data_IF_033026780248
#
_entry.id   IF_033026780248
#
_cell.length_a   1.000
_cell.length_b   1.000
_cell.length_c   1.000
_cell.angle_alpha   90.00
_cell.angle_beta   90.00
_cell.angle_gamma   90.00
#
_symmetry.space_group_name_H-M   'P 1'
#
loop_
_entity.id
_entity.type
_entity.pdbx_description
1 polymer ?
#
# COMPACT_ATOMS: atom_id res chain seq x y z
N UNK A 1 21.90 25.23 1.30
CA UNK A 1 22.29 26.11 2.15
C UNK A 1 21.90 26.95 3.11
N UNK A 2 21.91 26.91 4.56
CA UNK A 2 21.04 27.47 5.23
C UNK A 2 21.62 27.57 6.78
N UNK A 3 22.21 28.53 7.07
CA UNK A 3 22.55 29.17 8.29
C UNK A 3 21.71 29.40 9.12
N UNK A 4 21.92 28.61 10.55
CA UNK A 4 20.45 28.55 11.23
C UNK A 4 21.47 29.72 12.73
N UNK A 5 20.47 30.62 12.67
CA UNK A 5 20.46 31.79 13.75
C UNK A 5 19.23 31.40 14.66
N UNK A 6 19.01 30.59 15.96
CA UNK A 6 17.92 30.80 16.74
C UNK A 6 17.75 31.67 17.79
N UNK A 7 16.27 32.94 17.80
CA UNK A 7 16.16 33.25 19.08
C UNK A 7 14.49 32.96 19.23
N UNK A 8 14.61 33.45 20.58
CA UNK A 8 13.13 32.85 21.48
C UNK A 8 12.15 33.36 21.86
N UNK A 9 10.64 32.90 21.58
CA UNK A 9 10.02 33.47 22.09
C UNK A 9 8.84 32.14 22.53
N UNK A 10 8.37 31.99 23.78
CA UNK A 10 7.47 32.85 23.97
C UNK A 10 6.25 31.98 24.35
N UNK A 11 5.88 30.98 25.72
CA UNK A 11 4.72 30.39 26.33
C UNK A 11 4.05 30.88 26.13
N UNK A 12 2.48 30.21 25.91
CA UNK A 12 1.12 30.69 25.84
C UNK A 12 0.53 29.59 25.77
N UNK A 13 -0.13 29.30 27.04
CA UNK A 13 -1.22 28.27 27.84
C UNK A 13 -2.67 28.50 26.53
N UNK A 14 -2.75 27.14 26.44
CA UNK A 14 -4.73 27.19 25.79
C UNK A 14 -5.29 26.44 26.83
N UNK A 15 -6.68 27.18 27.11
CA UNK A 15 -7.58 26.41 28.48
C UNK A 15 -7.69 24.96 27.81
N UNK A 16 -8.32 24.40 28.62
CA UNK A 16 -9.84 23.27 28.71
C UNK A 16 -11.31 23.57 28.47
N UNK A 17 -11.80 23.55 27.83
CA UNK A 17 -13.20 22.85 28.23
C UNK A 17 -13.58 22.07 27.92
N UNK A 18 -14.68 21.17 29.40
CA UNK A 18 -15.36 20.05 29.55
C UNK A 18 -16.25 19.20 28.62
N UNK A 19 -16.60 17.64 28.87
CA UNK A 19 -17.38 17.59 28.01
C UNK A 19 -18.84 17.01 28.19
N UNK A 20 -19.82 16.84 27.33
CA UNK A 20 -20.87 16.12 27.29
C UNK A 20 -21.30 15.21 26.35
N UNK A 21 -22.03 14.66 26.22
CA UNK A 21 -22.84 13.63 27.56
C UNK A 21 -23.70 12.16 26.28
N UNK A 22 -23.05 11.09 27.79
CA UNK A 22 -23.87 9.93 26.95
C UNK A 22 -25.44 10.05 26.12
N UNK A 23 -25.54 9.36 25.38
CA UNK A 23 -27.19 8.86 24.89
C UNK A 23 -26.92 7.59 24.81
N UNK A 24 -27.84 6.66 25.61
CA UNK A 24 -28.64 5.49 25.74
C UNK A 24 -29.56 5.64 25.16
N UNK A 25 -29.93 4.36 24.08
CA UNK A 25 -30.74 3.98 24.17
C UNK A 25 -30.75 2.73 22.89
N UNK A 26 -31.75 1.39 22.81
CA UNK A 26 -32.99 0.84 23.75
C UNK A 26 -32.53 -0.47 23.05
N UNK A 27 -32.62 -1.85 24.09
CA UNK A 27 -33.18 -3.15 23.46
C UNK A 27 -34.52 -3.07 22.63
N UNK A 28 -34.17 -4.17 22.25
CA UNK A 28 -35.94 -4.51 21.32
C UNK A 28 -35.86 -5.79 21.11
N UNK A 29 -36.54 -6.73 22.20
CA UNK A 29 -36.29 -8.18 22.15
C UNK A 29 -37.76 -8.37 20.97
N UNK A 30 -37.32 -9.75 20.03
CA UNK A 30 -38.45 -10.20 19.51
C UNK A 30 -37.98 -11.91 19.57
N UNK A 31 -39.06 -12.32 20.55
CA UNK A 31 -38.79 -13.92 20.57
C UNK A 31 -40.11 -14.18 19.17
N UNK A 32 -40.03 -15.78 19.59
CA UNK A 32 -40.52 -16.73 19.47
C UNK A 32 -41.05 -17.32 18.22
N UNK A 33 -40.84 -18.77 17.48
CA UNK A 33 -41.22 -20.00 18.49
C UNK A 33 -42.09 -20.67 16.99
N UNK A 34 -41.36 -22.01 17.15
CA UNK A 34 -41.80 -23.45 16.89
C UNK A 34 -43.28 -23.25 16.23
N UNK A 35 -42.78 -24.56 15.70
CA UNK A 35 -44.23 -25.39 15.92
C UNK A 35 -44.02 -27.02 14.55
N UNK A 36 -44.00 -27.84 15.12
CA UNK A 36 -44.10 -29.56 14.27
C UNK A 36 -45.44 -29.67 13.33
N UNK A 37 -45.30 -30.82 13.15
CA UNK A 37 -46.12 -32.00 12.65
C UNK A 37 -46.60 -32.03 11.11
N UNK A 38 -46.57 -33.40 9.84
CA UNK A 38 -46.78 -34.89 10.50
C UNK A 38 -47.13 -35.32 9.59
N UNK A 39 -46.11 -36.18 9.53
CA UNK A 39 -47.20 -37.82 8.79
C UNK A 39 -47.86 -38.21 7.78
N UNK A 40 -47.30 -39.15 6.92
CA UNK A 40 -47.79 -40.47 6.33
C UNK A 40 -48.68 -40.26 5.13
N UNK A 41 -48.09 -40.80 4.39
CA UNK A 41 -48.98 -42.31 3.93
C UNK A 41 -47.80 -43.31 2.72
N UNK A 42 -48.29 -44.75 3.05
CA UNK A 42 -47.25 -45.57 1.69
C UNK A 42 -47.97 -45.74 0.33
N UNK A 43 -46.89 -45.66 -0.13
CA UNK A 43 -48.07 -46.35 -1.78
C UNK A 43 -46.65 -46.42 -3.03
N UNK A 44 -46.65 -48.10 -2.58
CA UNK A 44 -45.73 -48.48 -3.80
C UNK A 44 -46.14 -48.68 -5.21
N UNK A 45 -45.38 -48.44 -6.07
CA UNK A 45 -45.29 -48.67 -7.40
C UNK A 45 -44.96 -48.81 -8.03
N UNK A 46 -44.31 -49.57 -8.85
CA UNK A 46 -43.30 -50.04 -9.36
C UNK A 46 -43.39 -49.61 -10.86
N UNK A 47 -43.08 -48.70 -11.49
CA UNK A 47 -42.82 -47.95 -12.78
C UNK A 47 -41.66 -47.73 -13.62
N UNK A 48 -41.83 -48.28 -14.51
CA UNK A 48 -40.37 -48.00 -15.60
C UNK A 48 -39.59 -46.90 -15.30
N UNK A 49 -37.99 -47.64 -14.91
CA UNK A 49 -36.92 -46.92 -15.53
C UNK A 49 -37.05 -46.02 -16.81
N UNK A 50 -37.22 -44.89 -16.85
CA UNK A 50 -36.78 -43.70 -17.74
C UNK A 50 -36.26 -42.37 -16.94
N UNK A 51 -35.34 -41.91 -17.62
CA UNK A 51 -34.28 -40.73 -16.63
C UNK A 51 -35.61 -39.30 -16.65
N UNK A 52 -36.63 -38.51 -16.03
CA UNK A 52 -36.88 -37.82 -16.69
C UNK A 52 -35.71 -36.71 -17.03
N UNK A 53 -36.01 -35.69 -18.23
CA UNK A 53 -35.60 -34.42 -18.53
C UNK A 53 -35.79 -33.77 -17.37
N UNK A 54 -34.37 -33.14 -16.84
CA UNK A 54 -34.13 -32.76 -15.59
C UNK A 54 -34.48 -31.05 -16.10
N UNK A 55 -36.11 -31.00 -16.10
CA UNK A 55 -35.76 -29.12 -15.85
C UNK A 55 -35.40 -29.25 -14.85
N UNK A 56 -34.32 -28.34 -15.10
CA UNK A 56 -33.62 -26.99 -14.02
C UNK A 56 -34.90 -26.47 -13.55
N UNK A 57 -34.80 -26.68 -12.51
CA UNK A 57 -35.92 -26.03 -11.03
C UNK A 57 -34.99 -24.44 -10.94
N UNK A 58 -36.25 -23.55 -11.37
CA UNK A 58 -35.25 -21.88 -10.94
C UNK A 58 -34.65 -22.07 -9.45
N UNK A 59 -34.91 -22.83 -8.69
CA UNK A 59 -33.85 -23.34 -7.37
C UNK A 59 -32.74 -23.63 -7.71
N UNK A 60 -32.84 -24.57 -8.51
CA UNK A 60 -31.15 -25.21 -8.77
C UNK A 60 -30.34 -24.04 -9.66
N UNK A 61 -30.90 -22.93 -10.20
CA UNK A 61 -30.35 -21.91 -10.97
C UNK A 61 -30.16 -21.23 -10.32
N UNK A 62 -31.05 -20.80 -9.15
CA UNK A 62 -30.95 -19.92 -7.80
C UNK A 62 -29.77 -20.19 -7.28
N UNK A 63 -29.61 -20.95 -6.59
CA UNK A 63 -29.07 -21.65 -5.67
C UNK A 63 -27.58 -22.36 -6.42
N UNK A 64 -27.44 -22.21 -7.45
CA UNK A 64 -25.93 -21.88 -8.64
C UNK A 64 -25.15 -20.39 -8.87
N UNK A 65 -26.14 -19.44 -8.47
CA UNK A 65 -25.74 -18.01 -8.29
C UNK A 65 -25.07 -17.19 -7.66
N UNK A 66 -25.01 -17.77 -6.32
CA UNK A 66 -23.60 -17.29 -5.33
C UNK A 66 -22.43 -17.16 -5.44
N UNK A 67 -22.23 -18.68 -6.50
CA UNK A 67 -20.45 -19.13 -6.57
C UNK A 67 -19.95 -17.89 -8.15
N UNK A 68 -21.17 -17.86 -9.02
CA UNK A 68 -20.69 -17.15 -10.27
C UNK A 68 -20.56 -15.45 -10.14
N UNK A 69 -21.06 -14.78 -9.00
CA UNK A 69 -21.20 -13.73 -9.04
C UNK A 69 -19.79 -13.34 -8.24
N UNK A 70 -19.24 -14.05 -6.78
CA UNK A 70 -18.10 -13.93 -6.42
C UNK A 70 -17.04 -13.99 -7.31
N UNK A 71 -16.90 -14.91 -8.27
CA UNK A 71 -15.92 -15.05 -9.28
C UNK A 71 -16.44 -13.82 -10.63
N UNK A 72 -17.16 -13.32 -10.71
CA UNK A 72 -17.54 -12.00 -11.35
C UNK A 72 -16.81 -10.91 -10.86
N UNK A 73 -16.70 -10.54 -10.07
CA UNK A 73 -16.27 -9.40 -8.66
C UNK A 73 -14.51 -9.37 -8.56
N UNK A 74 -14.25 -10.72 -8.82
CA UNK A 74 -12.77 -10.68 -8.64
C UNK A 74 -12.35 -10.87 -9.86
N UNK A 75 -12.67 -10.84 -11.04
CA UNK A 75 -12.38 -11.13 -12.39
C UNK A 75 -12.60 -9.60 -13.43
N UNK A 76 -12.89 -8.65 -12.03
CA UNK A 76 -13.39 -6.68 -12.95
C UNK A 76 -11.50 -6.84 -13.10
N UNK A 77 -11.45 -6.09 -14.15
CA UNK A 77 -9.71 -5.69 -14.51
C UNK A 77 -9.92 -4.25 -13.53
N UNK A 78 -8.76 -3.80 -12.85
CA UNK A 78 -8.85 -2.51 -12.30
C UNK A 78 -9.09 -1.56 -13.21
N UNK A 79 -9.47 -0.16 -12.92
CA UNK A 79 -10.15 1.00 -13.10
C UNK A 79 -8.88 1.77 -14.08
N UNK A 80 -9.44 1.72 -15.60
CA UNK A 80 -8.36 2.45 -16.28
C UNK A 80 -7.58 3.34 -15.75
N UNK A 81 -5.99 3.65 -16.35
CA UNK A 81 -5.43 4.83 -15.83
C UNK A 81 -5.86 6.13 -16.18
N UNK A 82 -5.71 7.25 -15.26
CA UNK A 82 -5.99 8.49 -16.11
C UNK A 82 -5.61 9.03 -17.03
N UNK A 83 -6.05 10.21 -17.92
CA UNK A 83 -4.76 10.65 -18.74
C UNK A 83 -3.98 11.46 -18.37
N UNK A 84 -2.91 10.89 -19.14
CA UNK A 84 -1.14 11.39 -18.66
C UNK A 84 -0.89 10.26 -17.45
N UNK A 85 -1.10 9.29 -16.80
CA UNK A 85 -0.42 8.41 -16.18
C UNK A 85 0.27 7.34 -17.45
N UNK A 86 1.37 6.95 -16.40
CA UNK A 86 2.27 6.45 -17.30
C UNK A 86 2.06 4.67 -16.91
N UNK A 87 1.53 3.91 -17.32
CA UNK A 87 1.39 1.99 -16.42
C UNK A 87 2.58 1.85 -16.40
N UNK A 88 2.99 1.44 -15.02
CA UNK A 88 4.10 0.42 -15.02
C UNK A 88 3.74 -0.67 -14.97
N UNK A 89 3.97 -1.74 -15.86
CA UNK A 89 4.36 -3.34 -16.23
C UNK A 89 5.01 -4.11 -15.89
N UNK A 90 4.65 -4.97 -15.31
CA UNK A 90 6.10 -6.42 -15.25
C UNK A 90 6.97 -6.62 -16.35
N UNK A 91 5.66 -6.49 -17.41
CA UNK A 91 6.23 -6.65 -18.68
C UNK A 91 7.44 -5.94 -19.20
N UNK A 92 7.35 -5.13 -18.64
CA UNK A 92 8.10 -3.87 -19.44
C UNK A 92 9.24 -2.77 -18.69
N UNK A 93 9.35 -3.43 -17.20
CA UNK A 93 9.98 -2.43 -16.15
C UNK A 93 11.45 -2.35 -16.61
N UNK A 94 12.47 -2.56 -17.96
CA UNK A 94 13.14 -2.21 -17.97
C UNK A 94 13.47 -0.42 -18.24
N UNK A 95 12.75 0.33 -18.78
CA UNK A 95 12.54 1.78 -18.44
C UNK A 95 12.75 2.17 -17.24
N UNK A 96 11.85 1.95 -16.89
CA UNK A 96 11.64 1.94 -15.42
C UNK A 96 13.08 1.49 -14.50
N UNK A 97 13.71 0.98 -14.82
CA UNK A 97 14.99 0.09 -14.27
C UNK A 97 16.02 1.22 -14.24
N UNK A 98 15.95 1.45 -15.88
CA UNK A 98 17.01 2.44 -16.37
C UNK A 98 17.27 3.84 -15.73
N UNK A 99 15.65 4.44 -15.28
CA UNK A 99 14.82 5.70 -15.68
C UNK A 99 15.68 5.68 -13.46
N UNK A 100 15.79 4.79 -12.69
CA UNK A 100 16.15 4.46 -11.63
C UNK A 100 17.71 4.61 -11.36
N UNK A 101 18.28 3.79 -12.45
CA UNK A 101 19.70 3.67 -12.48
C UNK A 101 20.52 4.95 -12.83
N UNK A 102 19.56 5.97 -13.90
CA UNK A 102 20.08 7.38 -14.31
C UNK A 102 20.08 8.30 -12.98
N UNK A 103 18.65 8.23 -12.04
CA UNK A 103 18.46 9.15 -11.03
C UNK A 103 19.41 8.84 -10.03
N UNK A 104 19.91 7.45 -9.62
CA UNK A 104 20.84 7.01 -8.92
C UNK A 104 22.00 7.71 -8.76
N UNK A 105 22.38 8.11 -9.81
CA UNK A 105 23.96 8.68 -10.37
C UNK A 105 23.90 10.07 -9.45
N UNK A 106 22.84 10.33 -9.44
CA UNK A 106 22.93 11.80 -9.66
C UNK A 106 23.04 11.92 -7.64
N UNK A 107 23.15 10.83 -6.92
CA UNK A 107 23.34 10.61 -5.56
C UNK A 107 24.61 10.19 -5.21
N UNK A 108 25.38 9.95 -6.33
CA UNK A 108 26.76 9.91 -6.21
C UNK A 108 27.89 11.03 -6.01
N UNK A 109 28.69 10.95 -4.74
CA UNK A 109 29.71 12.28 -4.55
C UNK A 109 30.09 12.57 -5.23
N UNK A 110 30.36 13.61 -5.40
CA UNK A 110 31.23 14.26 -6.38
C UNK A 110 33.00 15.23 -5.99
N UNK A 111 34.01 14.93 -6.09
CA UNK A 111 34.87 15.67 -6.16
C UNK A 111 35.30 17.32 -6.77
N UNK A 112 35.33 18.20 -6.30
CA UNK A 112 35.95 19.50 -7.08
C UNK A 112 37.35 20.19 -7.33
N UNK A 113 37.92 19.78 -7.51
CA UNK A 113 39.16 20.05 -7.50
C UNK A 113 39.50 21.95 -6.87
N UNK A 114 39.91 22.46 -6.37
CA UNK A 114 40.38 23.62 -5.30
C UNK A 114 41.16 24.86 -6.02
N UNK A 115 41.18 25.94 -6.38
CA UNK A 115 42.24 26.68 -6.50
C UNK A 115 43.42 26.59 -5.48
N UNK A 116 44.74 26.35 -5.74
CA UNK A 116 45.87 26.09 -4.87
C UNK A 116 45.70 24.71 -4.37
N UNK A 117 45.36 23.56 -5.08
CA UNK A 117 45.54 22.71 -4.74
C UNK A 117 44.17 21.71 -3.97
N UNK A 118 44.28 20.43 -3.99
CA UNK A 118 42.99 19.46 -3.09
C UNK A 118 42.10 20.14 -3.79
N UNK A 119 41.25 18.93 -2.86
CA UNK A 119 39.66 18.68 -3.39
C UNK A 119 38.20 19.21 -2.25
N UNK A 120 37.39 19.55 -2.95
CA UNK A 120 36.43 20.21 -1.79
C UNK A 120 35.01 18.76 -2.35
N UNK A 121 34.39 17.92 -1.15
CA UNK A 121 33.72 16.98 -1.57
C UNK A 121 32.14 17.20 -1.64
N UNK A 122 31.65 17.09 -2.46
CA UNK A 122 29.73 17.16 -2.64
C UNK A 122 29.13 16.13 -2.19
N UNK A 123 28.14 16.04 -1.40
CA UNK A 123 27.32 14.58 -1.67
C UNK A 123 25.79 15.16 -1.13
N UNK A 124 25.01 14.44 -1.71
CA UNK A 124 24.02 14.29 -1.02
C UNK A 124 23.43 13.35 -0.16
N UNK A 125 22.78 13.58 0.43
CA UNK A 125 22.00 13.32 1.97
C UNK A 125 20.72 13.29 2.04
N UNK A 126 19.82 11.53 2.16
CA UNK A 126 19.04 11.59 2.60
C UNK A 126 18.24 12.17 4.00
N UNK A 127 17.07 12.42 4.58
CA UNK A 127 17.05 13.11 5.85
C UNK A 127 17.30 12.12 6.71
N UNK A 128 17.21 10.68 6.87
CA UNK A 128 17.69 9.70 7.78
C UNK A 128 18.98 9.15 7.44
N UNK A 129 20.05 9.41 5.97
CA UNK A 129 21.06 9.28 5.94
C UNK A 129 22.48 9.65 7.11
N UNK A 130 23.45 9.19 8.05
CA UNK A 130 24.15 9.65 8.48
C UNK A 130 24.69 10.94 7.61
N UNK A 131 25.70 11.31 8.35
CA UNK A 131 26.61 12.64 8.42
C UNK A 131 27.69 11.51 7.83
N UNK A 132 28.59 11.87 6.33
CA UNK A 132 29.74 11.04 5.70
C UNK A 132 30.95 11.57 6.40
N UNK A 133 31.74 10.90 6.61
CA UNK A 133 33.28 11.96 6.73
C UNK A 133 33.65 11.51 5.33
N UNK A 134 35.10 12.55 5.31
CA UNK A 134 35.65 12.69 4.09
C UNK A 134 36.00 11.26 3.76
N UNK A 135 36.70 10.29 4.26
CA UNK A 135 37.26 8.92 4.04
C UNK A 135 35.70 8.18 3.47
N UNK A 136 34.75 8.55 3.82
CA UNK A 136 33.62 7.66 3.77
C UNK A 136 33.17 8.13 2.65
N UNK A 137 32.88 9.16 1.96
CA UNK A 137 33.14 10.33 0.66
C UNK A 137 33.89 9.89 -0.21
N UNK A 138 35.30 9.32 -0.11
CA UNK A 138 35.69 8.68 -0.86
C UNK A 138 35.51 7.35 -1.19
N UNK A 139 35.49 6.61 0.08
CA UNK A 139 35.33 5.26 -0.13
C UNK A 139 34.18 5.12 -1.59
N UNK A 140 32.75 5.81 -0.86
CA UNK A 140 31.85 5.79 -1.70
C UNK A 140 31.89 6.77 -3.39
N UNK A 141 33.33 7.21 -3.23
CA UNK A 141 33.67 7.55 -5.15
C UNK A 141 34.24 6.59 -5.83
N UNK A 142 35.15 5.73 -4.55
CA UNK A 142 35.82 4.63 -5.44
C UNK A 142 34.55 3.19 -5.39
N UNK A 143 33.58 3.10 -4.83
CA UNK A 143 32.95 2.15 -4.48
C UNK A 143 31.62 2.52 -4.47
N UNK A 144 30.98 2.84 -5.43
CA UNK A 144 29.44 3.68 -5.69
C UNK A 144 28.75 2.62 -4.99
N UNK A 145 27.90 2.88 -4.78
CA UNK A 145 26.36 2.24 -4.19
C UNK A 145 25.78 1.70 -5.48
N UNK A 146 25.13 0.23 -5.06
CA UNK A 146 24.81 -0.37 -6.39
C UNK A 146 22.89 -0.59 -6.64
N UNK A 147 22.81 -0.08 -4.76
CA UNK A 147 20.89 0.08 -5.14
C UNK A 147 20.84 -1.88 -5.17
N UNK A 148 21.50 -2.66 -4.95
CA UNK A 148 21.16 -3.73 -5.55
C UNK A 148 19.69 -4.63 -4.41
N UNK A 149 19.73 -4.53 -3.33
CA UNK A 149 18.67 -4.40 -2.76
C UNK A 149 17.17 -3.74 -2.71
N UNK A 150 17.36 -2.88 -3.34
CA UNK A 150 16.14 -1.89 -3.64
C UNK A 150 15.48 -2.32 -5.24
N UNK A 151 16.72 -2.24 -6.42
CA UNK A 151 16.06 -2.81 -6.60
C UNK A 151 15.08 -4.59 -7.23
N UNK A 152 16.28 -5.21 -6.61
CA UNK A 152 15.16 -6.85 -6.23
C UNK A 152 14.31 -6.25 -5.27
N UNK A 153 13.95 -5.60 -4.86
CA UNK A 153 12.62 -5.59 -4.15
C UNK A 153 11.30 -4.71 -5.28
N UNK A 154 12.12 -3.70 -6.09
CA UNK A 154 10.88 -3.48 -7.05
C UNK A 154 10.51 -4.58 -8.19
N UNK A 155 11.37 -5.36 -9.07
CA UNK A 155 11.56 -6.15 -9.60
C UNK A 155 10.40 -6.99 -9.59
N UNK A 156 10.07 -7.45 -7.80
CA UNK A 156 10.01 -8.64 -6.77
C UNK A 156 8.57 -8.08 -6.63
N UNK A 157 8.18 -7.26 -6.19
CA UNK A 157 7.06 -6.40 -5.92
C UNK A 157 6.13 -6.08 -6.99
N UNK A 158 6.59 -5.64 -8.07
CA UNK A 158 5.79 -5.06 -9.51
C UNK A 158 4.90 -6.10 -9.87
N UNK A 159 5.82 -7.06 -10.24
CA UNK A 159 4.87 -8.74 -10.58
C UNK A 159 4.08 -9.20 -9.63
N UNK A 160 4.41 -8.92 -8.40
CA UNK A 160 3.51 -9.71 -7.12
C UNK A 160 2.24 -8.78 -7.19
N UNK A 161 2.55 -7.39 -7.06
CA UNK A 161 1.42 -6.48 -7.18
C UNK A 161 0.08 -6.87 -8.44
N UNK A 162 1.00 -6.82 -9.52
CA UNK A 162 0.37 -7.50 -11.04
C UNK A 162 -0.71 -8.95 -10.68
N UNK A 163 0.07 -9.68 -10.36
CA UNK A 163 -0.79 -11.13 -9.90
C UNK A 163 -2.18 -10.81 -8.53
N UNK A 164 -1.84 -9.80 -7.99
CA UNK A 164 -3.39 -10.24 -7.00
C UNK A 164 -4.21 -8.67 -7.72
N UNK A 165 -3.86 -8.66 -9.00
CA UNK A 165 -5.07 -7.68 -9.57
C UNK A 165 -4.74 -6.26 -9.31
N UNK A 166 -3.01 -5.93 -9.10
CA UNK A 166 -3.07 -4.44 -8.63
C UNK A 166 -2.71 -3.21 -9.99
N UNK A 167 -2.74 -2.98 -10.48
CA UNK A 167 -2.10 -1.70 -11.11
C UNK A 167 -1.27 -0.57 -10.72
N UNK A 168 -0.38 -0.39 -11.42
CA UNK A 168 0.43 0.43 -10.88
C UNK A 168 0.92 1.46 -11.77
N UNK A 169 1.04 2.93 -11.98
CA UNK A 169 1.22 4.32 -12.63
C UNK A 169 1.97 4.89 -11.85
N UNK A 170 2.62 5.75 -12.99
CA UNK A 170 3.45 6.94 -12.62
C UNK A 170 2.30 8.44 -12.84
N UNK A 171 1.51 9.16 -12.57
CA UNK A 171 0.94 10.11 -12.07
C UNK A 171 0.57 10.58 -10.50
N UNK A 172 0.23 12.06 -10.85
CA UNK A 172 0.43 12.57 -9.91
C UNK A 172 -0.99 12.12 -8.83
N UNK A 173 -0.62 11.84 -7.59
CA UNK A 173 -2.02 11.45 -6.50
C UNK A 173 -2.91 12.35 -6.54
N UNK A 174 -3.87 11.98 -6.07
CA UNK A 174 -5.06 12.31 -5.43
C UNK A 174 -4.93 13.72 -4.77
N UNK A 175 -4.15 13.19 -3.67
CA UNK A 175 -3.71 13.75 -2.17
C UNK A 175 -2.71 14.17 -2.55
N UNK A 176 -3.19 15.50 -2.73
CA UNK A 176 -1.75 16.63 -3.03
C UNK A 176 -0.70 16.75 -2.32
N UNK A 177 0.40 16.81 -2.57
CA UNK A 177 1.99 16.09 -1.85
C UNK A 177 1.82 15.31 -1.22
N UNK A 178 1.24 14.02 -1.78
CA UNK A 178 1.64 12.56 -1.17
C UNK A 178 2.48 12.18 -2.25
N UNK A 179 3.56 11.66 -1.90
CA UNK A 179 4.84 10.56 -2.72
C UNK A 179 3.47 9.48 -3.98
N UNK A 180 3.11 8.95 -2.83
CA UNK A 180 1.91 7.99 -4.28
C UNK A 180 0.68 8.17 -2.80
N UNK A 181 -0.35 7.14 -3.54
CA UNK A 181 -1.72 6.75 -3.21
C UNK A 181 -1.84 4.81 -3.62
N UNK A 182 -2.86 4.94 -2.57
CA UNK A 182 -3.37 3.38 -2.84
C UNK A 182 -4.89 3.65 -2.76
N UNK A 183 -5.43 3.41 -4.29
CA UNK A 183 -7.16 3.48 -4.21
C UNK A 183 -7.06 2.27 -4.64
N UNK A 184 -7.71 1.47 -3.01
CA UNK A 184 -8.49 0.35 -3.36
C UNK A 184 -9.65 0.07 -4.81
N UNK A 185 -10.63 0.74 -4.21
CA UNK A 185 -11.69 0.87 -5.47
C UNK A 185 -11.33 0.84 -6.59
N UNK A 186 -10.69 1.55 -6.84
CA UNK A 186 -9.47 1.23 -8.21
C UNK A 186 -8.80 0.14 -8.72
N UNK A 187 -7.92 -0.23 -7.71
CA UNK A 187 -6.86 -0.99 -7.15
C UNK A 187 -5.79 -0.41 -7.84
N UNK A 188 -5.51 0.71 -8.00
CA UNK A 188 -4.49 1.35 -8.44
C UNK A 188 -3.36 2.39 -7.54
N UNK A 189 -2.22 1.46 -7.16
CA UNK A 189 -0.94 2.60 -7.15
C UNK A 189 -0.93 3.51 -7.79
N UNK A 190 -0.86 4.43 -7.24
CA UNK A 190 -0.08 5.88 -8.04
C UNK A 190 0.94 6.22 -7.46
N UNK A 191 2.28 6.73 -8.03
CA UNK A 191 3.31 6.84 -8.00
C UNK A 191 3.56 8.25 -8.48
N UNK A 192 3.80 9.46 -7.67
CA UNK A 192 4.13 10.31 -7.88
C UNK A 192 5.63 10.77 -8.87
N UNK A 193 5.21 10.70 -10.10
CA UNK A 193 6.94 11.08 -11.12
C UNK A 193 8.29 11.09 -10.24
N UNK A 194 8.30 12.54 -9.56
CA UNK A 194 9.08 12.60 -8.87
C UNK A 194 10.00 11.88 -7.89
N UNK A 195 9.09 10.87 -7.21
CA UNK A 195 10.02 9.89 -6.96
C UNK A 195 10.68 9.11 -7.86
N UNK A 196 10.56 8.51 -9.40
CA UNK A 196 11.29 8.21 -9.83
C UNK A 196 12.83 9.06 -10.28
N UNK A 197 12.79 10.31 -9.83
CA UNK A 197 13.63 11.19 -10.19
C UNK A 197 14.86 11.16 -8.63
N UNK A 198 13.90 10.84 -7.83
CA UNK A 198 14.59 10.56 -6.22
C UNK A 198 15.36 8.96 -6.10
N UNK A 199 15.63 8.21 -7.31
CA UNK A 199 16.30 7.24 -7.07
C UNK A 199 15.60 5.76 -6.64
N UNK A 200 16.64 4.69 -6.77
CA UNK A 200 15.74 3.14 -6.26
C UNK A 200 15.72 3.35 -4.76
N UNK A 201 16.29 3.92 -4.05
CA UNK A 201 15.92 4.02 -2.61
C UNK A 201 14.66 4.46 -1.98
N UNK A 202 14.81 5.76 -2.79
CA UNK A 202 12.79 6.13 -2.65
C UNK A 202 11.91 5.82 -2.71
N UNK A 203 11.82 5.50 -4.87
CA UNK A 203 11.39 4.40 -5.06
C UNK A 203 10.70 3.12 -4.84
N UNK A 204 11.66 2.35 -4.21
CA UNK A 204 11.30 1.09 -3.17
C UNK A 204 10.88 1.32 -1.95
N UNK A 205 11.20 1.80 -1.27
CA UNK A 205 10.11 2.78 -0.08
C UNK A 205 9.15 2.91 -0.28
N UNK A 206 8.77 3.52 -1.14
CA UNK A 206 7.17 4.10 -1.37
C UNK A 206 6.67 2.86 -1.96
N UNK A 207 6.87 2.36 -3.29
CA UNK A 207 6.30 0.94 -3.38
C UNK A 207 6.39 0.05 -2.29
N UNK A 208 6.80 0.02 -1.49
CA UNK A 208 6.94 -1.31 -0.45
C UNK A 208 5.48 -0.45 0.77
N UNK A 209 5.99 0.57 1.14
CA UNK A 209 4.68 1.31 1.87
C UNK A 209 3.50 1.03 1.01
N UNK A 210 3.47 1.12 0.27
CA UNK A 210 1.92 0.77 -0.95
C UNK A 210 1.59 -0.33 -0.82
N UNK A 211 2.81 -1.35 -1.63
CA UNK A 211 2.21 -2.48 -0.87
C UNK A 211 1.19 -2.98 0.29
N UNK A 212 2.45 -2.27 1.43
CA UNK A 212 1.50 -2.61 2.67
C UNK A 212 0.12 -2.52 2.90
N UNK A 213 -0.35 -0.86 2.55
CA UNK A 213 -1.42 -1.12 2.02
C UNK A 213 -2.13 -1.92 1.27
N UNK A 214 -1.93 -2.30 0.44
CA UNK A 214 -2.92 -3.24 -0.47
C UNK A 214 -2.64 -4.73 0.52
N UNK A 215 -1.88 -4.55 1.19
CA UNK A 215 -1.96 -6.33 2.38
C UNK A 215 -2.96 -5.94 2.95
N UNK A 216 -2.89 -4.52 3.72
CA UNK A 216 -4.15 -4.34 4.69
C UNK A 216 -5.31 -4.24 3.97
N UNK A 217 -5.45 -4.30 2.82
CA UNK A 217 -7.20 -4.26 2.15
C UNK A 217 -7.16 -5.51 1.84
N UNK A 218 -6.37 -6.39 1.44
CA UNK A 218 -6.58 -8.41 1.20
C UNK A 218 -7.04 -8.37 2.63
N UNK A 219 -6.62 -8.50 3.63
CA UNK A 219 -6.48 -8.82 4.91
C UNK A 219 -7.78 -8.79 5.20
N UNK A 220 -8.60 -7.49 4.84
CA UNK A 220 -10.01 -6.93 5.25
C UNK A 220 -11.28 -8.32 4.14
N UNK A 221 -10.70 -8.62 2.84
CA UNK A 221 -11.47 -9.45 1.73
C UNK A 221 -10.62 -9.30 0.26
N UNK A 222 -9.77 -8.31 0.22
CA UNK A 222 -9.42 -8.54 -0.70
C UNK A 222 -8.68 -6.79 -1.49
N UNK A 223 -7.61 -6.80 -2.68
CA UNK A 223 -7.57 -5.84 -2.93
C UNK A 223 -8.54 -4.53 -3.11
N UNK A 224 -9.59 -5.10 -3.42
CA UNK A 224 -10.73 -3.67 -3.77
C UNK A 224 -11.11 -3.55 -2.22
N UNK A 225 -10.92 -4.05 -0.73
CA UNK A 225 -11.48 -3.65 0.10
C UNK A 225 -10.99 -2.49 1.03
N UNK A 226 -11.92 -1.82 1.82
CA UNK A 226 -11.06 -0.64 2.37
C UNK A 226 -9.81 -1.27 3.38
N UNK A 227 -9.13 -1.27 3.50
CA UNK A 227 -8.02 -1.22 4.24
C UNK A 227 -8.55 -1.60 5.89
N UNK A 228 -7.29 -2.71 6.51
CA UNK A 228 -7.78 -2.75 7.75
C UNK A 228 -6.21 -3.00 8.54
N UNK A 229 -5.78 -2.66 9.55
CA UNK A 229 -4.38 -3.05 10.23
C UNK A 229 -4.01 -4.82 10.28
N UNK A 230 -2.97 -4.34 9.84
CA UNK A 230 -1.79 -6.04 9.93
C UNK A 230 -1.45 -6.59 11.29
N UNK A 231 -1.56 -5.81 12.28
CA UNK A 231 -0.95 -6.16 13.49
C UNK A 231 0.41 -5.56 13.48
N UNK A 232 1.13 -5.06 12.46
CA UNK A 232 2.76 -4.82 12.60
C UNK A 232 2.73 -3.94 13.57
N UNK A 233 4.47 -3.74 13.89
CA UNK A 233 5.45 -2.98 15.24
C UNK A 233 4.38 -1.58 13.79
N UNK A 234 3.71 -0.59 15.19
CA UNK A 234 3.55 1.37 14.96
C UNK A 234 4.79 1.86 15.51
N UNK A 235 6.16 1.54 16.08
CA UNK A 235 7.20 2.27 16.42
C UNK A 235 7.68 3.22 14.75
N UNK A 236 7.71 4.79 15.28
CA UNK A 236 8.14 5.09 13.83
C UNK A 236 9.74 5.33 14.54
N UNK A 237 10.26 5.70 13.66
CA UNK A 237 11.49 6.21 13.69
C UNK A 237 11.17 7.70 12.97
N UNK A 238 12.05 9.07 13.85
CA UNK A 238 11.87 10.43 13.48
C UNK A 238 11.40 10.91 12.56
N UNK A 239 12.18 10.44 11.45
CA UNK A 239 11.66 10.84 9.87
C UNK A 239 10.33 10.38 9.63
N UNK A 240 9.70 8.59 10.02
CA UNK A 240 8.64 8.63 9.83
C UNK A 240 7.50 9.22 10.48
N UNK A 241 8.36 9.90 11.84
CA UNK A 241 6.82 10.45 12.64
C UNK A 241 6.76 11.92 11.76
N UNK A 242 7.97 12.58 11.30
CA UNK A 242 8.12 13.79 10.53
C UNK A 242 6.67 13.80 9.82
N UNK A 243 6.98 12.55 8.71
CA UNK A 243 6.14 12.37 7.47
C UNK A 243 4.68 12.24 7.96
N UNK A 244 4.51 11.60 8.95
CA UNK A 244 3.07 11.28 9.32
C UNK A 244 2.47 12.75 10.52
N UNK A 245 3.42 13.26 10.54
CA UNK A 245 2.77 14.64 10.79
C UNK A 245 2.73 15.80 9.43
N UNK A 246 3.03 15.54 8.34
CA UNK A 246 2.56 16.46 7.47
C UNK A 246 1.79 16.61 7.04
N UNK A 247 1.08 18.29 6.50
CA UNK A 247 -0.21 18.93 6.40
C UNK A 247 -1.09 17.74 5.66
N UNK A 248 -0.91 16.99 4.57
CA UNK A 248 -1.38 15.82 3.76
C UNK A 248 -2.28 14.85 4.85
N UNK A 249 -1.51 14.76 6.36
CA UNK A 249 -2.80 13.87 7.06
C UNK A 249 -3.08 15.14 8.04
N UNK A 250 -3.24 16.35 7.71
CA UNK A 250 -4.30 17.26 8.91
C UNK A 250 -5.52 16.75 9.06
N UNK A 251 -6.22 16.47 8.36
CA UNK A 251 -7.99 15.80 8.39
C UNK A 251 -7.94 14.28 8.09
N UNK A 252 -6.79 13.58 8.57
CA UNK A 252 -7.19 12.19 8.44
C UNK A 252 -7.51 11.20 9.68
N UNK A 253 -8.63 10.65 9.31
CA UNK A 253 -9.19 9.98 10.31
C UNK A 253 -8.57 8.79 11.53
N UNK A 254 -8.47 8.78 12.81
CA UNK A 254 -7.82 8.03 13.12
C UNK A 254 -7.07 6.49 12.83
N UNK A 255 -8.06 5.93 12.25
CA UNK A 255 -7.93 4.29 11.48
C UNK A 255 -6.78 4.53 10.04
N UNK A 256 -6.91 5.80 9.47
CA UNK A 256 -6.35 6.18 8.49
C UNK A 256 -4.88 6.79 8.74
N UNK A 257 -5.00 7.16 10.08
CA UNK A 257 -3.50 7.95 10.68
C UNK A 257 -2.64 6.40 11.37
N UNK A 258 -4.00 5.24 11.81
CA UNK A 258 -3.16 3.97 12.24
C UNK A 258 -2.53 3.20 11.49
N UNK A 259 -3.58 3.31 9.98
CA UNK A 259 -2.98 2.52 8.96
C UNK A 259 -1.64 2.69 7.92
N UNK A 260 -1.29 4.67 8.27
CA UNK A 260 -0.06 4.95 7.85
C UNK A 260 1.18 4.77 8.59
N UNK A 261 0.99 4.72 10.05
CA UNK A 261 1.91 4.56 10.85
C UNK A 261 1.85 2.96 10.66
N UNK A 262 1.54 2.18 10.27
CA UNK A 262 1.63 0.94 10.23
C UNK A 262 2.44 0.85 8.90
N UNK A 263 2.12 1.47 8.08
CA UNK A 263 3.30 1.08 7.13
C UNK A 263 4.32 2.10 7.06
N UNK A 264 4.59 3.13 7.27
CA UNK A 264 5.73 4.13 7.64
C UNK A 264 6.56 3.12 8.75
N UNK A 265 6.39 2.88 9.76
CA UNK A 265 7.36 1.74 10.62
C UNK A 265 7.84 0.52 9.79
N UNK A 266 7.28 0.41 8.76
CA UNK A 266 8.00 -1.20 8.01
C UNK A 266 8.21 -0.87 6.93
N UNK A 267 8.63 0.64 6.42
CA UNK A 267 9.08 0.58 4.61
C UNK A 267 10.23 0.39 4.28
N UNK A 268 11.04 0.85 5.57
CA UNK A 268 12.62 0.53 4.93
C UNK A 268 12.52 -1.04 5.16
N UNK A 269 11.93 -1.97 5.47
CA UNK A 269 12.10 -3.88 5.61
C UNK A 269 11.27 -3.96 3.60
N UNK A 270 12.53 -3.85 2.91
CA UNK A 270 12.02 -3.96 1.45
C UNK A 270 11.45 -4.95 1.31
N UNK A 271 12.17 -6.64 1.86
CA UNK A 271 11.20 -7.37 2.18
C UNK A 271 9.78 -7.79 2.17
N UNK A 272 9.40 -6.93 3.22
CA UNK A 272 8.24 -7.44 4.01
C UNK A 272 7.05 -6.75 2.72
N UNK A 273 6.69 -6.25 1.63
CA UNK A 273 5.85 -6.27 1.02
C UNK A 273 5.40 -6.95 0.31
N UNK A 274 6.19 -7.90 -0.15
CA UNK A 274 5.99 -9.22 -1.27
C UNK A 274 5.26 -10.30 0.20
N UNK A 275 6.33 -10.92 1.39
CA UNK A 275 5.82 -11.30 2.33
C UNK A 275 4.76 -11.22 2.56
N UNK A 276 4.15 -10.12 2.57
CA UNK A 276 2.64 -9.86 3.51
C UNK A 276 1.80 -9.93 2.10
N UNK A 277 2.00 -9.55 0.84
CA UNK A 277 0.63 -9.82 -0.02
C UNK A 277 0.54 -11.61 -0.16
N UNK A 278 1.90 -12.48 0.02
CA UNK A 278 1.31 -13.61 -0.22
C UNK A 278 0.75 -14.66 0.88
N UNK A 279 0.75 -13.44 2.11
CA UNK A 279 0.24 -13.61 3.28
C UNK A 279 -1.84 -13.32 3.14
N UNK A 280 -1.80 -12.35 2.95
CA UNK A 280 -2.83 -11.64 3.31
C UNK A 280 -3.71 -11.27 1.82
N UNK A 281 -3.43 -11.76 0.38
CA UNK A 281 -4.10 -11.44 -0.70
C UNK A 281 -4.00 -12.73 -1.25
N UNK A 282 -3.37 -14.25 -0.28
CA UNK A 282 -4.05 -15.43 -1.20
C UNK A 282 -5.49 -15.54 -1.14
N UNK A 283 -5.58 -16.00 -2.39
CA UNK A 283 -7.25 -16.16 -2.66
C UNK A 283 -7.76 -17.05 -1.40
N UNK A 284 -8.71 -16.37 -0.83
CA UNK A 284 -8.93 -17.54 0.10
C UNK A 284 -10.43 -18.51 -0.77
N UNK A 285 -9.67 -19.88 -1.05
CA UNK A 285 -10.29 -20.65 -1.70
C UNK A 285 -11.76 -21.24 -1.08
#
# INVERSE_FOLDING_TARGET
>A
MEALLLRPESLARPHRPQPPQRRRRRRRDGRLASLLIGVGLAGTAVWAWSPPPQTLTTQAALDALPFQLQELWLSRAPAPPRPGDVVVASADLAPLLNSLRLADQSWRPRAIPLPGGGFRYLYKRRADDPLLTVEQIKQRLLNPPEFRSERLAITTLIPALERVGVRIVLGPPIKRGAAAEWDPPARTIRIQPGVVSNGSVEFARVLNHEAIHVAQSCRRGGPAAQPQLLGLSNQLDVQSQRHLGDPVYASASPLERALEREAYANQHRLELGIALLGKECRQRR
#
